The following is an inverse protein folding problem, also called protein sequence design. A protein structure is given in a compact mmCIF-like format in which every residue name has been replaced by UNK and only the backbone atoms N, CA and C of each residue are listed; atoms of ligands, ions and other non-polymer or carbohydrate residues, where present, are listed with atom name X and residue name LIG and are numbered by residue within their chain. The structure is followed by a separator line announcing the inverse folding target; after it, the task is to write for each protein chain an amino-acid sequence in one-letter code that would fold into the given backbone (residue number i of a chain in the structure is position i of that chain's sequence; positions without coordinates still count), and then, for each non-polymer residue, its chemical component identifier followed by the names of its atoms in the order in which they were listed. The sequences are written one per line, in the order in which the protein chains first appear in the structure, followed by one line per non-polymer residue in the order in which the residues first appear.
data_IF_918881303434
#
_entry.id   IF_918881303434
#
_cell.length_a   1.000
_cell.length_b   1.000
_cell.length_c   1.000
_cell.angle_alpha   90.00
_cell.angle_beta   90.00
_cell.angle_gamma   90.00
#
_symmetry.space_group_name_H-M   'P 1'
#
loop_
_entity.id
_entity.type
_entity.pdbx_description
1 polymer ?
#
# COMPACT_ATOMS: atom_id res chain seq x y z
N UNK A 1 4.17 2.03 9.90
CA UNK A 1 4.64 3.00 8.20
C UNK A 1 3.62 4.17 9.36
N UNK A 2 4.57 5.36 8.97
CA UNK A 2 4.41 6.99 8.81
C UNK A 2 2.95 6.91 8.18
N UNK A 3 3.15 7.20 7.06
CA UNK A 3 1.98 7.42 5.98
C UNK A 3 0.87 6.36 6.64
N UNK A 4 1.08 5.09 7.29
CA UNK A 4 -0.52 4.62 7.79
C UNK A 4 -0.88 5.65 9.20
N UNK A 5 -0.32 5.68 10.12
CA UNK A 5 -0.33 7.03 11.21
C UNK A 5 -1.06 8.16 10.00
N UNK A 6 -0.81 8.45 9.34
CA UNK A 6 -1.40 10.17 8.87
C UNK A 6 -2.72 9.78 8.10
N UNK A 7 -2.78 9.01 7.60
CA UNK A 7 -3.85 8.64 6.48
C UNK A 7 -5.28 8.02 7.05
N UNK A 8 -5.25 7.02 7.57
CA UNK A 8 -5.72 5.94 8.38
C UNK A 8 -7.08 6.75 9.50
N UNK A 9 -6.44 7.33 10.12
CA UNK A 9 -7.80 8.78 10.85
C UNK A 9 -8.37 9.45 10.27
N UNK A 10 -7.78 10.04 8.97
CA UNK A 10 -8.96 10.45 7.94
C UNK A 10 -9.53 9.52 7.51
N UNK A 11 -9.65 8.39 7.40
CA UNK A 11 -10.30 7.39 6.55
C UNK A 11 -11.10 6.96 7.56
N UNK A 12 -10.83 6.95 8.69
CA UNK A 12 -11.76 6.60 10.14
C UNK A 12 -13.23 7.22 10.14
N UNK A 13 -12.76 8.88 9.94
CA UNK A 13 -13.76 9.78 9.94
C UNK A 13 -14.78 9.65 8.99
N UNK A 14 -14.59 9.19 7.79
CA UNK A 14 -15.88 9.06 6.90
C UNK A 14 -16.64 7.19 6.63
N UNK A 15 -18.17 7.84 6.89
CA UNK A 15 -18.83 7.27 7.09
C UNK A 15 -18.80 5.83 5.94
N UNK A 16 -18.92 4.98 5.98
CA UNK A 16 -19.14 3.94 4.83
C UNK A 16 -20.29 2.42 5.08
N UNK A 17 -20.71 2.04 4.09
CA UNK A 17 -21.27 1.12 4.80
C UNK A 17 -21.06 -0.50 4.22
N UNK A 18 -22.02 -1.36 4.30
CA UNK A 18 -21.75 -2.60 4.15
C UNK A 18 -20.15 -3.33 3.92
N UNK A 19 -19.78 -3.46 3.02
CA UNK A 19 -18.76 -4.19 2.84
C UNK A 19 -17.44 -3.27 3.75
N UNK A 20 -17.47 -2.31 2.74
CA UNK A 20 -16.78 -1.28 3.11
C UNK A 20 -16.85 -0.44 4.43
N UNK A 21 -17.57 -0.99 5.39
CA UNK A 21 -17.29 -0.57 6.64
C UNK A 21 -17.29 -1.20 7.49
N UNK A 22 -17.26 -2.65 7.11
CA UNK A 22 -16.59 -4.16 8.06
C UNK A 22 -15.30 -3.57 7.50
N UNK A 23 -14.58 -3.80 6.00
CA UNK A 23 -12.91 -3.10 6.00
C UNK A 23 -12.58 -2.15 7.17
N UNK A 24 -13.40 -0.95 6.51
CA UNK A 24 -12.73 0.27 7.85
C UNK A 24 -12.38 -0.10 9.23
N UNK A 25 -13.90 -0.50 9.63
CA UNK A 25 -13.99 -1.24 11.30
C UNK A 25 -12.53 -1.80 11.87
N UNK A 26 -11.80 -2.79 10.86
CA UNK A 26 -11.01 -3.56 11.10
C UNK A 26 -9.57 -2.86 11.14
N UNK A 27 -10.01 -1.26 10.77
CA UNK A 27 -8.55 -0.41 10.88
C UNK A 27 -8.68 0.23 12.35
N UNK A 28 -9.66 0.27 12.97
CA UNK A 28 -9.82 1.30 14.16
C UNK A 28 -8.69 0.77 15.47
N UNK A 29 -8.52 -0.17 15.42
CA UNK A 29 -7.23 -0.58 16.32
C UNK A 29 -6.15 -1.03 15.75
N UNK A 30 -5.98 -1.04 14.69
CA UNK A 30 -4.69 -1.53 13.63
C UNK A 30 -3.60 -0.72 14.32
N UNK A 31 -2.34 -0.88 14.57
CA UNK A 31 -0.80 -0.76 15.26
C UNK A 31 0.07 0.14 14.35
N UNK A 32 -0.64 0.22 13.00
CA UNK A 32 0.21 0.97 11.72
C UNK A 32 1.04 -0.26 11.16
N UNK A 33 1.16 -1.66 11.73
CA UNK A 33 2.43 -2.45 11.24
C UNK A 33 2.02 -3.35 10.35
N UNK A 34 3.09 -2.92 9.36
CA UNK A 34 2.56 -3.66 8.17
C UNK A 34 3.04 -5.67 7.83
N UNK A 35 2.86 -6.19 8.90
CA UNK A 35 3.14 -7.02 9.46
C UNK A 35 2.31 -8.21 8.21
N UNK A 36 3.50 -9.33 7.72
CA UNK A 36 2.55 -10.38 6.63
C UNK A 36 1.26 -10.95 7.09
N UNK A 37 1.33 -11.14 8.56
CA UNK A 37 0.00 -11.67 8.98
C UNK A 37 -1.55 -10.99 9.31
N UNK A 38 -0.92 -9.37 8.98
CA UNK A 38 -2.27 -8.61 9.38
C UNK A 38 -2.99 -8.61 8.19
N UNK A 39 -4.22 -8.25 8.36
CA UNK A 39 -5.32 -8.16 7.68
C UNK A 39 -5.61 -6.60 7.87
N UNK A 40 -5.37 -5.44 8.17
CA UNK A 40 -5.44 -4.04 8.57
C UNK A 40 -4.13 -3.37 7.33
N UNK A 41 -3.14 -4.34 7.44
CA UNK A 41 -1.99 -4.17 6.40
C UNK A 41 -2.44 -4.48 5.17
N UNK A 42 -3.17 -5.42 4.70
CA UNK A 42 -3.37 -5.36 3.67
C UNK A 42 -4.80 -4.34 3.13
N UNK A 43 -5.42 -4.42 3.53
CA UNK A 43 -6.60 -3.10 3.83
C UNK A 43 -6.13 -1.93 3.46
N UNK A 44 -5.10 -1.61 4.22
CA UNK A 44 -4.20 -0.04 4.40
C UNK A 44 -3.49 -0.19 2.93
N UNK A 45 -2.56 -1.14 2.65
CA UNK A 45 -1.69 -0.89 1.25
C UNK A 45 -2.40 -0.96 -0.01
N UNK A 46 -4.01 -1.81 0.36
CA UNK A 46 -4.69 -1.50 -1.28
C UNK A 46 -4.98 0.05 -1.25
N UNK A 47 -5.78 0.86 -0.26
CA UNK A 47 -6.24 1.94 -0.23
C UNK A 47 -5.28 2.93 -0.61
N UNK A 48 -3.87 3.01 0.24
CA UNK A 48 -2.91 3.60 -0.33
C UNK A 48 -2.37 3.69 -1.82
N UNK A 49 -2.61 2.55 -2.20
CA UNK A 49 -2.18 2.18 -3.46
C UNK A 49 -3.24 3.02 -4.36
N UNK A 50 -4.38 2.78 -4.39
CA UNK A 50 -5.30 3.59 -4.92
C UNK A 50 -5.46 4.73 -5.08
N UNK A 51 -5.27 5.61 -3.50
CA UNK A 51 -5.18 7.00 -3.31
C UNK A 51 -3.88 7.85 -3.83
N UNK A 52 -2.57 6.96 -4.15
CA UNK A 52 -1.87 7.43 -5.15
C UNK A 52 -1.96 7.33 -6.61
N UNK A 53 -2.63 6.14 -6.93
CA UNK A 53 -3.07 6.53 -8.51
C UNK A 53 -4.54 7.53 -8.50
N UNK A 54 -5.80 7.63 -7.75
CA UNK A 54 -6.53 8.47 -8.10
C UNK A 54 -5.93 9.98 -7.83
N UNK A 55 -5.27 10.20 -6.97
CA UNK A 55 -4.52 11.47 -6.95
C UNK A 55 -3.82 12.00 -8.01
N UNK A 56 -3.11 10.99 -8.67
CA UNK A 56 -2.40 11.18 -9.80
C UNK A 56 -3.15 11.20 -10.95
N UNK A 57 -4.17 10.80 -11.13
CA UNK A 57 -5.48 11.00 -11.93
C UNK A 57 -6.05 12.36 -11.86
N UNK A 58 -6.38 12.86 -11.16
CA UNK A 58 -7.44 13.78 -10.38
C UNK A 58 -6.78 15.45 -10.00
N UNK A 59 -5.32 15.27 -9.76
CA UNK A 59 -5.37 16.53 -9.40
C UNK A 59 -3.53 16.78 -10.03
N UNK A 60 -3.16 15.90 -11.27
CA UNK A 60 -2.03 16.13 -11.94
C UNK A 60 -2.69 16.87 -13.67
N UNK A 61 -2.72 17.63 -13.86
CA UNK A 61 -3.30 18.48 -15.37
C UNK A 61 -2.54 16.88 -16.11
N UNK A 62 -3.77 16.32 -17.35
CA UNK A 62 -3.60 15.67 -18.29
C UNK A 62 -2.27 16.27 -19.20
N UNK A 63 -2.07 17.28 -19.00
CA UNK A 63 -0.90 17.39 -19.79
C UNK A 63 0.64 16.90 -19.82
N UNK A 64 0.41 16.96 -18.29
CA UNK A 64 1.89 16.83 -17.67
C UNK A 64 2.01 15.04 -17.03
N UNK A 65 1.04 14.67 -17.08
CA UNK A 65 0.72 13.33 -16.43
C UNK A 65 1.80 12.52 -17.42
N UNK A 66 2.34 12.79 -18.16
CA UNK A 66 3.34 11.64 -18.58
C UNK A 66 4.72 11.95 -18.33
N UNK A 67 4.97 12.94 -17.91
CA UNK A 67 6.38 13.90 -16.75
C UNK A 67 6.51 13.28 -15.42
N UNK A 68 4.87 13.34 -14.66
CA UNK A 68 5.24 13.57 -13.49
C UNK A 68 4.56 11.60 -13.04
N UNK A 69 5.16 10.75 -13.11
CA UNK A 69 5.29 9.37 -12.92
C UNK A 69 4.17 9.24 -11.62
N UNK A 70 4.71 10.10 -10.43
CA UNK A 70 3.77 9.57 -9.63
C UNK A 70 4.07 11.23 -8.34
N UNK A 71 2.72 10.91 -7.63
CA UNK A 71 2.64 12.60 -6.77
C UNK A 71 4.05 11.64 -5.67
N UNK A 72 4.49 12.47 -4.69
CA UNK A 72 4.94 12.31 -3.47
C UNK A 72 4.13 12.11 -2.08
N UNK A 73 3.84 10.84 -1.97
CA UNK A 73 3.45 10.71 -0.70
C UNK A 73 2.97 11.67 0.51
N UNK A 74 4.47 12.49 0.55
CA UNK A 74 4.37 13.24 1.97
C UNK A 74 3.67 14.69 1.55
N UNK A 75 3.63 14.99 0.28
CA UNK A 75 2.71 16.20 -0.42
C UNK A 75 1.99 16.27 -0.48
N UNK A 76 1.19 14.43 -0.53
CA UNK A 76 -0.23 14.10 -0.73
C UNK A 76 -0.92 14.31 0.55
N UNK A 77 -0.40 13.64 1.33
CA UNK A 77 -0.91 13.95 2.99
C UNK A 77 -0.69 14.95 3.21
N UNK A 78 0.34 15.97 2.90
CA UNK A 78 -0.04 17.41 3.15
C UNK A 78 -1.15 18.04 2.83
N UNK A 79 -1.27 17.90 1.41
CA UNK A 79 -2.36 18.46 0.91
C UNK A 79 -3.82 17.61 1.25
N UNK A 80 -4.05 16.92 1.74
CA UNK A 80 -4.93 15.94 2.31
C UNK A 80 -5.17 16.63 3.62
N UNK A 81 -4.34 16.73 4.52
CA UNK A 81 -4.49 17.34 5.82
C UNK A 81 -5.28 18.83 5.92
N UNK A 82 -4.57 19.59 4.61
CA UNK A 82 -5.08 20.86 4.38
C UNK A 82 -5.60 21.32 3.35
N UNK A 83 -6.49 20.95 3.29
CA UNK A 83 -7.23 20.71 1.45
C UNK A 83 -7.56 22.45 1.04
N UNK A 84 -6.81 23.14 0.28
CA UNK A 84 -7.20 23.89 -0.81
C UNK A 84 -7.80 24.27 -1.89
N UNK A 85 -8.57 25.30 -2.09
CA UNK A 85 -8.99 25.48 -3.24
C UNK A 85 -8.18 25.31 -4.61
N UNK A 86 -6.82 25.75 -4.75
CA UNK A 86 -5.60 25.54 -5.15
C UNK A 86 -5.30 23.92 -5.72
N UNK A 87 -5.59 23.20 -4.90
CA UNK A 87 -5.47 21.73 -5.16
C UNK A 87 -6.73 20.87 -5.04
N UNK A 88 -7.94 21.31 -4.58
CA UNK A 88 -8.81 20.39 -4.95
C UNK A 88 -10.23 21.22 -5.03
N UNK A 89 -10.02 22.57 -6.02
CA UNK A 89 -10.81 23.45 -6.72
C UNK A 89 -12.15 23.66 -5.48
N UNK A 90 -13.16 24.19 -5.77
CA UNK A 90 -14.45 25.29 -4.96
C UNK A 90 -14.43 24.41 -4.46
N UNK A 91 -14.73 23.35 -3.43
CA UNK A 91 -15.03 22.37 -2.53
C UNK A 91 -14.37 21.52 -1.93
N UNK A 92 -12.82 22.00 -1.24
CA UNK A 92 -11.50 21.71 -1.30
C UNK A 92 -12.17 20.05 -0.65
N UNK A 93 -12.57 20.66 0.73
CA UNK A 93 -12.74 19.11 1.71
C UNK A 93 -13.89 18.63 1.10
N UNK A 94 -14.66 18.92 0.31
CA UNK A 94 -15.91 17.76 -0.46
C UNK A 94 -14.75 16.81 -1.42
N UNK A 95 -14.32 17.18 -2.42
CA UNK A 95 -13.60 16.91 -2.74
C UNK A 95 -12.20 15.71 -2.30
N UNK A 96 -11.71 16.37 -1.72
CA UNK A 96 -10.74 15.28 -0.55
C UNK A 96 -11.32 14.12 -0.23
N UNK A 97 -12.85 14.56 0.44
CA UNK A 97 -13.24 13.01 0.91
C UNK A 97 -13.51 12.15 -0.21
N UNK A 98 -14.52 12.95 -0.89
CA UNK A 98 -14.66 11.66 -2.18
C UNK A 98 -13.32 10.81 -2.55
N UNK A 99 -11.84 11.98 -3.24
CA UNK A 99 -10.85 11.18 -3.53
C UNK A 99 -10.59 9.84 -2.16
N UNK A 100 -10.46 10.25 -1.05
CA UNK A 100 -10.24 9.27 0.31
C UNK A 100 -11.41 7.92 0.04
N UNK A 101 -12.58 8.32 -0.25
CA UNK A 101 -13.66 7.52 -0.02
C UNK A 101 -13.38 6.22 -1.36
N UNK A 102 -13.49 6.96 -2.37
CA UNK A 102 -13.35 6.59 -4.33
C UNK A 102 -11.80 5.29 -3.85
N UNK A 103 -10.92 6.07 -3.05
CA UNK A 103 -9.49 4.96 -3.03
C UNK A 103 -9.91 3.83 -2.07
N UNK A 104 -10.64 3.76 -0.74
CA UNK A 104 -11.15 3.01 -0.13
C UNK A 104 -11.72 2.36 -0.42
N UNK A 105 -12.99 2.21 -1.43
CA UNK A 105 -14.02 1.58 -1.93
C UNK A 105 -13.08 0.62 -2.78
N UNK A 106 -12.42 1.20 -4.27
CA UNK A 106 -11.11 0.90 -4.85
C UNK A 106 -10.22 -0.54 -4.44
N UNK A 107 -9.45 0.03 -3.14
CA UNK A 107 -8.40 -0.83 -2.74
C UNK A 107 -9.72 -1.88 -2.13
N UNK A 108 -10.87 -1.90 -1.44
CA UNK A 108 -11.46 -3.14 -0.70
C UNK A 108 -12.21 -4.32 -2.13
N UNK A 109 -12.47 -3.34 -3.31
CA UNK A 109 -13.03 -4.26 -4.64
C UNK A 109 -11.71 -5.20 -5.09
N UNK A 110 -10.56 -4.28 -5.19
CA UNK A 110 -9.36 -5.10 -5.43
C UNK A 110 -8.55 -6.16 -4.76
N UNK A 111 -8.92 -5.99 -3.36
CA UNK A 111 -8.46 -7.09 -2.52
C UNK A 111 -10.03 -8.63 -2.23
N UNK A 112 -11.03 -7.77 -2.88
CA UNK A 112 -11.99 -8.61 -3.00
C UNK A 112 -12.11 -9.41 -4.79
N UNK A 113 -11.33 -9.21 -5.20
CA UNK A 113 -11.31 -9.76 -6.67
C UNK A 113 -10.03 -10.47 -6.10
N UNK A 114 -8.88 -10.05 -5.80
CA UNK A 114 -7.74 -10.98 -5.93
C UNK A 114 -7.85 -11.87 -4.86
N UNK A 115 -8.39 -12.11 -3.47
CA UNK A 115 -8.11 -12.84 -2.40
C UNK A 115 -9.51 -12.80 -2.19
N UNK A 116 -10.64 -13.20 -2.62
CA UNK A 116 -12.21 -13.74 -2.11
C UNK A 116 -13.29 -12.11 -1.33
N UNK A 117 -14.36 -12.67 -0.83
CA UNK A 117 -15.06 -11.96 -0.56
C UNK A 117 -14.56 -11.95 1.26
N UNK A 118 -13.93 -13.64 1.85
CA UNK A 118 -13.69 -13.96 3.39
C UNK A 118 -12.58 -12.47 3.51
N UNK A 119 -12.58 -11.19 4.50
CA UNK A 119 -11.15 -10.82 4.86
C UNK A 119 -10.75 -11.62 5.98
N UNK A 120 -11.01 -12.57 6.52
CA UNK A 120 -10.08 -13.18 6.97
C UNK A 120 -8.86 -14.20 6.49
N UNK A 121 -9.10 -14.18 5.59
CA UNK A 121 -8.25 -14.59 4.36
C UNK A 121 -7.16 -13.02 3.41
N UNK A 122 -7.37 -12.00 3.66
CA UNK A 122 -6.87 -11.09 3.25
C UNK A 122 -5.78 -10.78 4.00
N UNK A 123 -4.23 -12.01 4.53
CA UNK A 123 -3.04 -11.55 4.89
C UNK A 123 -1.90 -10.96 3.94
N UNK A 124 -1.36 -10.10 4.38
CA UNK A 124 -0.86 -9.09 3.75
C UNK A 124 0.15 -9.67 2.89
N UNK A 125 1.01 -11.00 3.77
CA UNK A 125 2.20 -11.53 3.41
C UNK A 125 1.75 -12.49 2.50
N UNK A 126 1.44 -12.55 1.56
CA UNK A 126 1.15 -13.85 0.40
C UNK A 126 1.17 -13.57 -0.29
N UNK A 127 1.03 -15.08 -2.13
CA UNK A 127 1.40 -15.29 -3.17
C UNK A 127 1.05 -13.87 -3.97
N UNK A 128 -0.01 -13.68 -3.66
CA UNK A 128 -1.53 -12.42 -4.34
C UNK A 128 -0.86 -11.05 -3.58
N UNK A 129 -0.12 -10.75 -2.90
CA UNK A 129 -0.04 -9.69 -1.88
C UNK A 129 1.73 -9.65 -1.58
N UNK A 130 2.18 -8.99 -0.56
CA UNK A 130 3.50 -9.08 -0.28
C UNK A 130 4.15 -10.11 -0.17
N UNK A 131 4.70 -10.50 -1.23
CA UNK A 131 6.03 -11.71 -0.95
C UNK A 131 7.17 -11.48 -1.71
N UNK A 132 8.25 -12.48 -1.38
CA UNK A 132 9.03 -12.15 -2.32
C UNK A 132 9.91 -13.95 -2.76
N UNK A 133 10.92 -13.68 -3.85
CA UNK A 133 11.46 -14.96 -4.16
C UNK A 133 12.67 -15.03 -4.03
N UNK A 134 13.93 -16.00 -3.45
CA UNK A 134 14.73 -16.18 -3.18
C UNK A 134 15.32 -16.88 -5.00
N UNK A 135 15.62 -16.01 -6.19
CA UNK A 135 16.15 -16.89 -7.09
C UNK A 135 17.41 -17.25 -7.90
N UNK A 136 17.70 -18.39 -7.62
CA UNK A 136 18.83 -18.80 -8.01
C UNK A 136 19.48 -18.29 -9.15
N UNK A 137 21.16 -18.10 -8.95
CA UNK A 137 21.55 -17.23 -9.95
C UNK A 137 21.67 -17.93 -11.27
N UNK A 138 21.74 -19.52 -11.60
CA UNK A 138 21.95 -20.62 -12.63
C UNK A 138 20.35 -21.11 -13.20
N UNK A 139 19.22 -19.97 -12.43
CA UNK A 139 17.54 -20.14 -12.37
C UNK A 139 17.13 -20.11 -14.27
N UNK A 140 18.00 -18.96 -14.57
CA UNK A 140 18.02 -18.42 -16.20
C UNK A 140 18.41 -19.31 -17.07
N UNK A 141 18.93 -20.52 -16.88
CA UNK A 141 19.99 -21.04 -17.58
C UNK A 141 19.67 -22.27 -17.79
N UNK A 142 18.34 -22.94 -17.27
CA UNK A 142 18.09 -24.24 -16.80
C UNK A 142 16.51 -24.41 -17.16
N UNK A 143 15.88 -25.54 -17.46
CA UNK A 143 14.17 -25.37 -17.60
C UNK A 143 13.56 -24.96 -16.41
N UNK A 144 12.21 -25.09 -16.87
CA UNK A 144 11.27 -24.22 -15.78
C UNK A 144 10.90 -25.19 -14.63
N UNK A 145 10.97 -26.83 -14.97
CA UNK A 145 10.98 -27.52 -13.79
C UNK A 145 12.32 -27.84 -12.88
N UNK A 146 13.59 -27.71 -13.35
CA UNK A 146 14.33 -27.30 -12.70
C UNK A 146 15.11 -26.08 -11.93
N UNK A 147 14.38 -24.90 -12.49
CA UNK A 147 14.07 -23.73 -11.84
C UNK A 147 13.22 -23.57 -11.01
N UNK A 148 12.47 -24.14 -10.77
CA UNK A 148 10.93 -24.40 -9.66
C UNK A 148 11.49 -24.76 -8.48
N UNK A 149 13.06 -26.25 -8.50
CA UNK A 149 13.48 -26.72 -7.58
C UNK A 149 14.80 -25.77 -7.24
N UNK A 150 15.60 -24.65 -7.84
CA UNK A 150 16.45 -24.31 -7.86
C UNK A 150 15.94 -22.40 -6.56
N UNK A 151 14.69 -22.35 -6.87
CA UNK A 151 14.36 -20.94 -6.37
C UNK A 151 13.43 -21.31 -5.64
N UNK A 152 12.90 -20.12 -4.72
CA UNK A 152 12.56 -20.73 -3.28
C UNK A 152 11.29 -19.25 -3.22
N UNK A 153 10.35 -19.46 -2.50
CA UNK A 153 8.88 -18.83 -2.69
C UNK A 153 8.01 -18.95 -3.26
N UNK A 154 6.95 -18.89 -3.38
CA UNK A 154 6.93 -17.26 -2.64
C UNK A 154 6.80 -17.67 -1.06
N UNK A 155 7.79 -16.44 -0.87
CA UNK A 155 8.00 -16.13 0.81
C UNK A 155 7.46 -15.11 1.10
N UNK A 156 6.37 -15.47 2.50
CA UNK A 156 5.85 -14.45 3.16
C UNK A 156 6.55 -12.71 3.52
N UNK A 157 5.84 -12.21 3.24
CA UNK A 157 6.60 -11.05 3.29
C UNK A 157 6.00 -9.77 3.93
N UNK A 158 6.40 -8.96 4.67
CA UNK A 158 6.13 -7.29 5.71
C UNK A 158 6.76 -6.18 4.63
N UNK A 159 5.89 -4.98 5.23
CA UNK A 159 6.15 -3.75 5.04
C UNK A 159 5.86 -3.00 3.50
N UNK A 160 6.46 -2.05 2.93
CA UNK A 160 6.11 -1.66 1.63
C UNK A 160 7.33 -0.43 1.04
N UNK A 161 7.48 0.02 0.33
CA UNK A 161 8.21 1.46 -0.03
C UNK A 161 8.53 2.38 0.96
N UNK A 162 7.63 2.85 1.57
CA UNK A 162 7.38 3.97 3.03
C UNK A 162 8.09 2.88 3.96
N UNK A 163 8.71 1.35 4.51
CA UNK A 163 9.53 1.12 5.25
C UNK A 163 10.23 0.47 4.62
N UNK A 164 11.34 0.05 5.50
CA UNK A 164 12.69 -0.86 5.19
C UNK A 164 12.33 -2.26 4.31
N UNK A 165 11.45 -1.96 3.06
CA UNK A 165 10.66 -3.61 2.32
C UNK A 165 10.64 -2.53 1.03
N UNK A 166 11.07 -2.67 -0.02
CA UNK A 166 10.99 -2.43 -1.57
C UNK A 166 10.02 -3.35 -2.00
N UNK A 167 8.97 -2.59 -2.32
CA UNK A 167 7.39 -3.21 -3.18
C UNK A 167 7.40 -2.95 -4.70
N UNK A 168 7.06 -3.51 -5.35
CA UNK A 168 6.91 -3.40 -7.14
C UNK A 168 5.18 -2.94 -6.97
N UNK A 169 4.95 -3.08 -8.22
CA UNK A 169 3.37 -2.36 -8.50
C UNK A 169 2.46 -3.92 -8.30
N UNK A 170 3.36 -4.94 -8.69
CA UNK A 170 2.73 -6.29 -8.33
C UNK A 170 2.79 -7.21 -7.38
N UNK A 171 3.22 -6.44 -6.10
CA UNK A 171 3.59 -6.58 -4.42
C UNK A 171 4.68 -7.36 -4.52
N UNK A 172 5.49 -7.47 -5.23
CA UNK A 172 6.77 -8.80 -4.80
C UNK A 172 7.65 -7.76 -4.76
N UNK A 173 8.07 -8.17 -3.60
CA UNK A 173 9.72 -7.31 -3.43
C UNK A 173 11.01 -7.98 -4.08
N UNK A 174 11.59 -7.11 -4.87
CA UNK A 174 12.64 -7.44 -5.66
C UNK A 174 13.59 -7.07 -4.61
N UNK A 175 13.72 -5.95 -3.84
CA UNK A 175 15.21 -5.45 -3.59
C UNK A 175 15.06 -5.44 -2.35
N UNK A 176 15.56 -4.91 -1.08
CA UNK A 176 15.65 -4.31 0.13
C UNK A 176 16.71 -3.26 0.20
N UNK A 177 17.05 -3.39 2.05
CA UNK A 177 17.89 -2.68 2.38
C UNK A 177 19.25 -3.49 1.93
N UNK A 178 20.61 -3.12 1.30
CA UNK A 178 21.45 -3.59 1.40
C UNK A 178 22.37 -3.79 2.59
N UNK A 179 22.41 -2.52 3.65
CA UNK A 179 22.99 -1.97 4.97
C UNK A 179 21.59 -1.90 5.96
N UNK A 180 22.12 -2.82 6.92
CA UNK A 180 21.58 -1.64 8.05
C UNK A 180 22.16 -1.74 9.45
N UNK A 181 22.21 -0.80 9.99
CA UNK A 181 22.98 -0.54 11.30
C UNK A 181 21.89 0.03 12.19
N UNK A 182 22.02 -0.17 13.58
CA UNK A 182 21.30 -0.05 14.76
C UNK A 182 22.82 -0.02 15.60
N UNK A 183 22.54 1.72 16.41
CA UNK A 183 23.77 1.86 17.09
C UNK A 183 22.93 2.60 18.30
N UNK A 184 23.22 1.86 19.51
CA UNK A 184 22.80 2.66 20.62
C UNK A 184 23.59 3.22 21.53
N UNK A 185 23.47 4.50 21.52
CA UNK A 185 24.24 5.64 21.96
C UNK A 185 23.96 5.89 23.63
N UNK A 186 23.17 4.97 24.18
CA UNK A 186 22.48 5.21 25.39
C UNK A 186 23.92 4.90 26.91
N UNK A 187 24.65 3.92 26.21
CA UNK A 187 25.20 3.21 27.35
C UNK A 187 26.98 3.40 26.88
N UNK A 188 27.51 5.13 26.81
CA UNK A 188 29.34 5.06 26.83
C UNK A 188 29.55 5.73 28.19
#
# INVERSE_FOLDING_TARGET
SLPARALTPMLLKIPFQGRDNKAKSMLEDWDYRLDPHSIEAAIYTAFERELERLAHEQLVPTEVQSFIIRINLTKLIGWLSEPTSEIFGSTPEKTRTALLTQAFQRGVESLTQKLGPDMNQWQYGQAKLKHTYLKHALGKWVDEKTQKLLNLGPLSRGGNAYTVGSTGSDYQQRSGASFRMIINTGDW
#
